data_IF_853847642237
#
_entry.id   IF_853847642237
#
_cell.length_a   1.000
_cell.length_b   1.000
_cell.length_c   1.000
_cell.angle_alpha   90.00
_cell.angle_beta   90.00
_cell.angle_gamma   90.00
#
_symmetry.space_group_name_H-M   'P 1'
#
loop_
_entity.id
_entity.type
_entity.pdbx_description
1 polymer ?
#
# COMPACT_ATOMS: atom_id res chain seq x y z
N UNK A 1 45.80 62.47 -5.04
CA UNK A 1 45.41 63.80 -4.25
C UNK A 1 44.39 63.15 -3.32
N UNK A 2 44.30 62.62 -2.21
CA UNK A 2 42.87 62.43 -1.60
C UNK A 2 42.37 60.68 -1.91
N UNK A 3 41.84 60.25 -0.65
CA UNK A 3 41.88 59.71 0.69
C UNK A 3 41.81 58.64 0.95
N UNK A 4 42.73 58.21 1.64
CA UNK A 4 42.30 56.13 2.52
C UNK A 4 42.80 56.95 3.74
N UNK A 5 41.40 57.04 4.65
CA UNK A 5 41.92 57.25 6.23
C UNK A 5 40.25 56.11 6.70
N UNK A 6 40.21 54.94 7.80
CA UNK A 6 38.88 55.27 8.74
C UNK A 6 37.15 54.80 7.90
N UNK A 7 37.00 53.77 8.48
CA UNK A 7 36.81 53.05 10.01
C UNK A 7 36.14 51.39 9.79
N UNK A 8 37.87 51.26 10.38
CA UNK A 8 37.60 49.55 10.96
C UNK A 8 36.72 49.92 12.30
N UNK A 9 35.65 49.41 12.45
CA UNK A 9 35.29 49.54 13.94
C UNK A 9 34.00 47.97 13.97
N UNK A 10 34.74 46.78 14.16
CA UNK A 10 34.05 45.71 15.58
C UNK A 10 33.01 45.12 14.21
N UNK A 11 32.88 44.20 13.58
CA UNK A 11 31.63 43.38 13.16
C UNK A 11 32.33 42.03 13.59
N UNK A 12 31.66 41.68 15.03
CA UNK A 12 32.27 39.92 15.20
C UNK A 12 30.77 39.50 14.70
N UNK A 13 30.55 38.21 13.83
CA UNK A 13 29.65 37.81 13.73
C UNK A 13 29.25 36.85 15.07
N UNK A 14 27.56 36.73 15.73
CA UNK A 14 26.96 36.05 16.94
C UNK A 14 27.86 34.79 16.68
N UNK A 15 28.50 34.72 17.60
CA UNK A 15 28.81 33.11 18.29
C UNK A 15 27.36 32.23 18.74
N UNK A 16 26.89 31.63 17.84
CA UNK A 16 25.70 30.95 18.25
C UNK A 16 26.29 29.91 19.10
N UNK A 17 25.86 29.88 20.63
CA UNK A 17 26.42 29.26 21.49
C UNK A 17 25.21 27.89 21.34
N UNK A 18 26.12 26.76 21.16
CA UNK A 18 25.44 25.53 20.70
C UNK A 18 24.47 24.80 21.84
N UNK A 19 24.83 25.09 22.85
CA UNK A 19 24.02 25.10 24.21
C UNK A 19 22.88 24.68 24.68
N UNK A 20 21.47 25.41 23.83
CA UNK A 20 20.77 26.21 24.78
C UNK A 20 19.26 25.69 23.54
N UNK A 21 19.29 24.69 22.65
CA UNK A 21 18.07 24.11 21.69
C UNK A 21 18.37 22.77 21.87
N UNK A 22 18.22 22.26 23.12
CA UNK A 22 16.66 21.14 23.88
C UNK A 22 15.90 21.41 24.54
N UNK A 23 14.42 22.26 23.72
CA UNK A 23 13.43 22.42 24.37
C UNK A 23 12.33 21.74 23.03
N UNK A 24 11.92 20.87 23.77
CA UNK A 24 10.28 20.47 22.87
C UNK A 24 10.79 19.56 21.05
N UNK A 25 11.50 18.82 21.19
CA UNK A 25 11.05 17.62 20.15
C UNK A 25 9.82 17.28 20.60
N UNK A 26 9.23 17.57 20.20
CA UNK A 26 7.54 16.72 20.05
C UNK A 26 7.90 15.06 19.94
N UNK A 27 7.49 14.31 20.83
CA UNK A 27 7.99 12.86 20.68
C UNK A 27 7.11 12.29 19.32
N UNK A 28 7.79 12.25 17.97
CA UNK A 28 7.41 11.68 17.06
C UNK A 28 6.02 11.04 17.00
N UNK A 29 5.92 9.93 17.99
CA UNK A 29 4.91 9.44 18.49
C UNK A 29 3.28 10.37 18.57
N UNK A 30 3.73 11.28 19.77
CA UNK A 30 2.33 12.06 19.76
C UNK A 30 1.72 12.53 18.61
N UNK A 31 2.54 13.66 17.97
CA UNK A 31 1.85 13.51 16.67
C UNK A 31 1.43 12.74 15.56
N UNK A 32 2.01 11.64 15.60
CA UNK A 32 1.10 10.51 14.75
C UNK A 32 0.03 10.05 15.23
N UNK A 33 -0.08 9.84 16.76
CA UNK A 33 -1.64 9.16 17.24
C UNK A 33 -3.13 10.28 17.77
N UNK A 34 -2.39 11.76 17.61
CA UNK A 34 -3.14 12.88 17.12
C UNK A 34 -4.00 13.08 15.72
N UNK A 35 -4.27 12.48 14.87
CA UNK A 35 -4.73 12.76 13.86
C UNK A 35 -6.43 12.24 13.79
N UNK A 36 -7.54 13.22 13.53
CA UNK A 36 -8.94 12.69 14.00
C UNK A 36 -9.06 10.97 13.02
N UNK A 37 -8.46 10.65 11.84
CA UNK A 37 -8.46 9.72 11.23
C UNK A 37 -8.33 8.50 12.35
N UNK A 38 -7.42 8.47 13.42
CA UNK A 38 -6.32 7.57 13.74
C UNK A 38 -7.27 6.72 15.01
N UNK A 39 -7.21 5.51 15.11
CA UNK A 39 -7.99 4.83 15.82
C UNK A 39 -7.05 3.43 16.44
N UNK A 40 -6.84 3.59 17.94
CA UNK A 40 -5.97 2.54 18.21
C UNK A 40 -6.21 1.60 19.29
N UNK A 41 -6.43 0.74 19.85
CA UNK A 41 -6.99 -0.08 20.62
C UNK A 41 -6.06 -0.49 21.83
N UNK A 42 -5.01 -0.68 21.56
CA UNK A 42 -3.30 -0.79 22.68
C UNK A 42 -2.44 0.62 22.29
N UNK A 43 -2.95 1.92 22.98
CA UNK A 43 -1.94 2.73 22.42
C UNK A 43 -0.26 2.68 22.97
N UNK A 44 -0.27 1.23 24.08
CA UNK A 44 1.43 1.33 24.95
C UNK A 44 2.20 0.18 23.79
N UNK A 45 1.34 -1.21 23.83
CA UNK A 45 1.81 -1.95 22.26
C UNK A 45 2.24 -1.04 20.85
N UNK A 46 1.43 -0.03 20.68
CA UNK A 46 1.64 1.11 19.30
C UNK A 46 2.97 1.79 19.68
N UNK A 47 3.08 2.18 21.43
CA UNK A 47 4.45 2.57 21.23
C UNK A 47 5.55 2.37 21.22
N UNK A 48 5.54 0.90 21.84
CA UNK A 48 6.56 -0.23 21.86
C UNK A 48 7.13 -0.87 20.40
N UNK A 49 6.14 -1.13 19.32
CA UNK A 49 6.21 -1.35 17.98
C UNK A 49 6.91 -0.37 17.25
N UNK A 50 6.17 0.83 17.85
CA UNK A 50 7.19 2.01 16.74
C UNK A 50 8.24 2.20 17.36
N UNK A 51 8.41 2.25 18.59
CA UNK A 51 10.13 2.11 19.17
C UNK A 51 10.98 1.53 18.86
N UNK A 52 10.60 0.04 18.17
CA UNK A 52 11.39 -1.21 18.14
C UNK A 52 11.54 -1.00 16.06
N UNK A 53 10.67 -0.52 15.74
CA UNK A 53 10.80 0.39 14.45
C UNK A 53 12.06 1.27 14.06
N UNK A 54 11.88 2.56 15.19
CA UNK A 54 12.91 3.74 14.96
C UNK A 54 14.04 2.89 15.43
N UNK A 55 14.31 2.21 16.27
CA UNK A 55 15.51 1.81 17.20
C UNK A 55 16.01 0.50 15.89
N UNK A 56 15.54 0.14 15.18
CA UNK A 56 15.96 -0.83 14.29
C UNK A 56 16.02 -0.60 12.80
N UNK A 57 16.03 0.68 12.62
CA UNK A 57 16.22 1.65 11.38
C UNK A 57 15.79 1.12 10.06
N UNK A 58 16.00 2.10 8.86
CA UNK A 58 15.64 1.83 8.00
C UNK A 58 16.16 0.74 6.99
N UNK A 59 17.27 0.43 7.42
CA UNK A 59 18.57 -1.00 6.71
C UNK A 59 17.76 -2.32 7.49
N UNK A 60 16.58 -2.30 8.39
CA UNK A 60 15.97 -3.43 8.38
C UNK A 60 14.56 -3.68 8.92
N UNK A 61 13.87 -2.54 7.79
CA UNK A 61 12.67 -2.54 7.51
C UNK A 61 12.38 -3.04 6.07
N UNK A 62 11.40 -3.78 5.77
CA UNK A 62 10.54 -4.22 4.73
C UNK A 62 9.29 -3.43 4.71
N UNK A 63 8.53 -3.15 3.68
CA UNK A 63 6.99 -3.05 3.89
C UNK A 63 6.00 -4.05 2.47
N UNK A 64 5.40 -4.48 3.32
CA UNK A 64 4.22 -5.34 2.64
C UNK A 64 2.43 -4.78 3.08
N UNK A 65 2.31 -4.30 1.37
CA UNK A 65 1.49 -3.60 1.58
C UNK A 65 0.19 -4.45 0.26
N UNK A 66 -0.89 -4.29 0.82
CA UNK A 66 -2.20 -4.49 -0.88
C UNK A 66 -2.05 -2.95 -1.52
N UNK A 67 -2.94 -3.32 -2.69
CA UNK A 67 -2.61 -2.15 -3.51
C UNK A 67 -4.18 -1.73 -3.59
N UNK A 68 -4.89 -2.10 -3.78
CA UNK A 68 -6.08 -1.57 -4.18
C UNK A 68 -7.37 -1.24 -2.76
N UNK A 69 -7.40 0.05 -2.78
CA UNK A 69 -7.92 1.08 -1.96
C UNK A 69 -6.99 0.77 -0.48
N UNK A 70 -5.85 0.38 -0.90
CA UNK A 70 -4.85 0.80 0.39
C UNK A 70 -3.54 1.51 -0.01
N UNK A 71 -2.83 1.09 -1.19
CA UNK A 71 -2.04 2.13 -2.09
C UNK A 71 -2.91 3.11 -2.99
N UNK A 72 -4.01 2.42 -3.76
CA UNK A 72 -4.99 3.71 -4.55
C UNK A 72 -5.83 3.84 -3.89
N UNK A 73 -6.90 5.35 -3.65
CA UNK A 73 -7.82 5.68 -2.69
C UNK A 73 -8.88 4.98 -2.92
N UNK A 74 -9.49 5.29 -2.53
CA UNK A 74 -11.73 4.38 -2.42
C UNK A 74 -12.20 5.47 -2.71
N UNK A 75 -11.98 7.08 -2.67
CA UNK A 75 -12.69 7.86 -3.01
C UNK A 75 -11.78 9.02 -3.21
N UNK A 76 -12.25 9.76 -4.46
CA UNK A 76 -11.77 10.77 -5.17
C UNK A 76 -11.53 12.34 -4.14
N UNK A 77 -11.27 13.66 -5.06
CA UNK A 77 -11.52 14.65 -4.43
C UNK A 77 -13.02 15.43 -4.18
N UNK A 78 -13.73 14.34 -5.16
CA UNK A 78 -15.31 14.88 -5.64
C UNK A 78 -16.00 14.09 -4.75
N UNK A 79 -15.66 12.76 -4.09
CA UNK A 79 -15.88 11.89 -3.79
C UNK A 79 -16.89 10.98 -4.20
N UNK A 80 -16.77 10.62 -5.91
CA UNK A 80 -16.50 9.36 -6.45
C UNK A 80 -15.65 8.34 -6.21
N UNK A 81 -16.24 7.26 -6.05
CA UNK A 81 -15.45 6.05 -6.03
C UNK A 81 -14.17 5.81 -7.03
N UNK A 82 -13.45 5.66 -6.31
CA UNK A 82 -12.09 5.07 -7.23
C UNK A 82 -11.91 3.82 -7.64
N UNK A 83 -11.58 3.31 -9.24
CA UNK A 83 -11.40 2.01 -9.30
C UNK A 83 -10.52 1.07 -8.80
N UNK A 84 -11.05 -0.39 -8.89
CA UNK A 84 -9.84 -1.97 -8.58
C UNK A 84 -9.24 -1.61 -9.60
N UNK A 85 -8.33 -2.16 -9.61
CA UNK A 85 -7.35 -3.26 -10.64
C UNK A 85 -8.66 -3.89 -11.70
N UNK A 86 -9.50 -4.26 -10.78
CA UNK A 86 -10.37 -5.15 -11.88
C UNK A 86 -11.74 -4.28 -12.08
N UNK A 87 -11.85 -3.36 -11.64
CA UNK A 87 -12.91 -2.44 -12.09
C UNK A 87 -12.49 -1.55 -13.16
N UNK A 88 -10.94 -1.74 -13.60
CA UNK A 88 -10.41 -0.73 -14.95
C UNK A 88 -10.93 -1.81 -16.28
N UNK A 89 -11.54 -3.06 -16.19
CA UNK A 89 -11.77 -3.76 -17.49
C UNK A 89 -13.66 -3.22 -17.17
N UNK A 90 -14.41 -2.86 -16.26
CA UNK A 90 -15.80 -2.86 -16.62
C UNK A 90 -15.57 -1.46 -17.34
N UNK A 91 -14.65 -0.15 -16.69
CA UNK A 91 -14.91 1.23 -17.42
C UNK A 91 -14.37 1.17 -18.97
N UNK A 92 -13.03 0.52 -18.81
CA UNK A 92 -12.22 -0.21 -20.19
C UNK A 92 -13.10 -0.97 -21.53
N UNK A 93 -14.06 -1.15 -20.82
CA UNK A 93 -14.92 -1.68 -22.09
C UNK A 93 -16.29 -1.38 -22.55
N UNK A 94 -16.31 -0.57 -22.02
CA UNK A 94 -17.69 0.39 -21.91
C UNK A 94 -17.83 0.54 -23.52
N UNK A 95 -17.14 1.29 -23.96
CA UNK A 95 -17.03 1.77 -25.58
C UNK A 95 -17.01 0.73 -26.60
N UNK A 96 -16.16 -0.48 -25.94
CA UNK A 96 -15.48 -1.29 -27.43
C UNK A 96 -16.31 -2.62 -27.06
N UNK A 97 -17.03 -3.62 -25.92
CA UNK A 97 -17.64 -4.41 -25.56
C UNK A 97 -18.82 -4.04 -24.51
N UNK A 98 -19.98 -3.69 -24.62
CA UNK A 98 -20.90 -2.95 -23.47
C UNK A 98 -21.46 -4.44 -22.98
N UNK A 99 -21.45 -5.44 -23.37
CA UNK A 99 -22.07 -6.67 -23.34
C UNK A 99 -20.94 -7.36 -22.15
N UNK A 100 -19.76 -7.04 -22.35
CA UNK A 100 -18.76 -7.74 -21.70
C UNK A 100 -18.58 -6.49 -20.15
N UNK A 101 -18.70 -5.31 -20.47
CA UNK A 101 -18.79 -4.51 -19.30
C UNK A 101 -19.94 -4.68 -17.92
N UNK A 102 -21.46 -4.98 -19.58
CA UNK A 102 -22.29 -5.41 -18.44
C UNK A 102 -22.00 -6.80 -17.55
N UNK A 103 -21.77 -7.94 -17.96
CA UNK A 103 -21.18 -8.87 -17.14
C UNK A 103 -20.23 -9.10 -16.12
N UNK A 104 -18.95 -8.20 -16.20
CA UNK A 104 -17.74 -7.84 -15.43
C UNK A 104 -18.51 -7.10 -14.17
N UNK A 105 -19.54 -5.96 -14.55
CA UNK A 105 -20.52 -4.98 -13.47
C UNK A 105 -21.11 -5.96 -12.49
N UNK A 106 -22.40 -7.20 -13.27
CA UNK A 106 -22.66 -7.66 -12.64
C UNK A 106 -22.33 -8.80 -11.39
N UNK A 107 -21.14 -9.28 -11.66
CA UNK A 107 -20.56 -10.42 -11.33
C UNK A 107 -19.54 -9.18 -9.61
N UNK A 108 -19.24 -7.88 -9.66
CA UNK A 108 -19.07 -6.51 -9.15
C UNK A 108 -20.10 -6.49 -7.92
N UNK A 109 -21.27 -6.20 -8.86
CA UNK A 109 -22.64 -6.06 -7.88
C UNK A 109 -22.97 -6.88 -6.97
N UNK A 110 -22.76 -8.44 -7.23
CA UNK A 110 -23.10 -9.46 -6.73
C UNK A 110 -22.29 -9.91 -5.91
N UNK A 111 -21.15 -9.78 -5.82
CA UNK A 111 -19.94 -10.38 -4.65
C UNK A 111 -19.18 -9.47 -3.97
N UNK A 112 -19.26 -7.83 -4.75
CA UNK A 112 -18.89 -7.46 -3.44
C UNK A 112 -19.41 -6.78 -2.21
N UNK A 113 -21.01 -7.28 -2.23
CA UNK A 113 -21.91 -7.09 -0.57
C UNK A 113 -21.27 -8.41 0.29
N UNK A 114 -20.84 -9.66 -0.55
CA UNK A 114 -20.61 -10.48 0.16
C UNK A 114 -19.45 -10.41 0.57
N UNK A 115 -18.43 -10.04 0.34
CA UNK A 115 -16.74 -9.70 0.70
C UNK A 115 -16.80 -9.21 1.83
N UNK A 116 -17.85 -7.92 2.03
CA UNK A 116 -17.58 -6.83 2.94
C UNK A 116 -19.08 -7.36 4.20
N UNK A 117 -19.79 -8.62 4.19
CA UNK A 117 -21.13 -8.94 5.19
C UNK A 117 -19.94 -8.94 6.55
N UNK A 118 -20.96 -8.20 7.53
CA UNK A 118 -20.45 -8.05 8.57
C UNK A 118 -20.47 -9.60 9.82
N UNK A 119 -21.60 -10.05 9.01
CA UNK A 119 -22.29 -11.54 9.69
C UNK A 119 -21.62 -12.38 9.44
N UNK A 120 -21.42 -13.14 7.67
CA UNK A 120 -20.75 -13.97 7.04
C UNK A 120 -19.26 -14.16 7.66
N UNK A 121 -18.66 -15.68 8.18
CA UNK A 121 -17.34 -15.44 8.32
C UNK A 121 -16.61 -15.66 7.65
N UNK A 122 -15.70 -15.59 7.93
CA UNK A 122 -14.15 -15.75 6.19
C UNK A 122 -14.26 -17.44 5.72
N UNK A 123 -15.03 -18.34 6.61
CA UNK A 123 -14.96 -19.66 5.41
C UNK A 123 -16.11 -19.56 4.79
N UNK A 124 -17.54 -18.60 5.18
CA UNK A 124 -18.45 -18.69 4.31
C UNK A 124 -18.30 -17.69 2.95
N UNK A 125 -17.24 -17.00 2.99
CA UNK A 125 -16.80 -16.19 2.20
C UNK A 125 -16.03 -16.69 0.74
N UNK A 126 -15.31 -17.37 1.23
CA UNK A 126 -13.99 -18.14 0.28
C UNK A 126 -14.74 -18.43 -0.71
N UNK A 127 -15.64 -19.46 -1.04
CA UNK A 127 -16.18 -19.69 -2.07
C UNK A 127 -16.57 -19.07 -2.79
N UNK A 128 -17.29 -17.81 -2.26
CA UNK A 128 -17.57 -17.06 -3.17
C UNK A 128 -16.71 -15.83 -3.71
N UNK A 129 -15.91 -15.67 -3.08
CA UNK A 129 -14.33 -15.04 -3.72
C UNK A 129 -13.91 -15.66 -4.64
N UNK A 130 -13.44 -17.26 -4.72
CA UNK A 130 -13.28 -17.97 -5.90
C UNK A 130 -13.78 -17.94 -6.81
N UNK A 131 -15.08 -18.41 -7.11
CA UNK A 131 -15.87 -18.16 -8.09
C UNK A 131 -16.11 -16.80 -8.73
N UNK A 132 -15.77 -16.00 -7.66
CA UNK A 132 -16.06 -14.10 -8.80
C UNK A 132 -15.04 -13.59 -9.74
N UNK A 133 -13.73 -14.21 -8.89
CA UNK A 133 -12.37 -13.89 -9.73
C UNK A 133 -12.02 -14.59 -10.32
N UNK A 134 -12.47 -16.07 -10.88
CA UNK A 134 -12.65 -17.32 -11.89
C UNK A 134 -13.33 -16.56 -12.35
N UNK A 135 -14.64 -16.44 -12.49
CA UNK A 135 -15.49 -16.05 -13.16
C UNK A 135 -14.83 -14.61 -14.30
N UNK A 136 -15.01 -13.57 -13.09
CA UNK A 136 -13.86 -12.28 -13.84
C UNK A 136 -12.59 -12.86 -14.65
N UNK A 137 -11.70 -13.36 -14.23
CA UNK A 137 -10.52 -13.88 -15.43
C UNK A 137 -10.93 -14.64 -16.52
N UNK A 138 -12.03 -15.26 -16.01
CA UNK A 138 -12.42 -16.32 -17.44
C UNK A 138 -13.42 -14.92 -18.60
N UNK A 139 -13.79 -14.45 -18.02
CA UNK A 139 -14.45 -13.13 -19.03
C UNK A 139 -13.27 -12.09 -19.44
N UNK A 140 -12.25 -11.72 -18.78
CA UNK A 140 -11.01 -11.00 -19.17
C UNK A 140 -10.15 -11.68 -20.49
N UNK A 141 -10.04 -13.40 -20.15
CA UNK A 141 -9.63 -13.81 -20.72
C UNK A 141 -10.17 -14.34 -22.19
N UNK A 142 -10.70 -14.53 -22.47
CA UNK A 142 -12.15 -14.64 -23.62
C UNK A 142 -12.02 -13.55 -24.23
N UNK A 143 -12.05 -12.29 -23.31
CA UNK A 143 -12.08 -11.17 -24.56
C UNK A 143 -10.80 -11.08 -25.35
N UNK A 144 -9.42 -11.42 -24.77
CA UNK A 144 -8.74 -11.65 -25.87
C UNK A 144 -7.65 -10.33 -25.72
N UNK A 145 -7.43 -9.40 -24.70
CA UNK A 145 -6.89 -7.63 -24.41
C UNK A 145 -5.46 -8.50 -24.97
N UNK A 146 -4.91 -6.53 -25.58
CA UNK A 146 -3.45 -7.01 -25.76
C UNK A 146 -3.04 -6.03 -24.28
N UNK A 147 -1.55 -6.01 -24.57
CA UNK A 147 -0.81 -5.38 -23.55
C UNK A 147 -1.16 -4.02 -24.23
N UNK A 148 -1.54 -3.40 -25.25
CA UNK A 148 -1.63 -2.14 -25.66
C UNK A 148 -2.99 -2.12 -25.25
N UNK A 149 -3.85 -2.68 -25.36
CA UNK A 149 -5.21 -2.37 -25.23
C UNK A 149 -5.40 -2.08 -23.06
N UNK A 150 -4.33 -3.07 -22.80
CA UNK A 150 -4.90 -2.67 -21.12
C UNK A 150 -3.94 -0.99 -21.03
N UNK A 151 -2.83 -0.89 -21.64
CA UNK A 151 -2.54 0.08 -21.20
C UNK A 151 -3.65 1.45 -21.63
N UNK A 152 -4.54 1.39 -22.66
CA UNK A 152 -5.15 2.60 -22.81
C UNK A 152 -6.34 2.28 -22.20
N UNK A 153 -6.95 0.91 -21.41
CA UNK A 153 -7.90 1.29 -20.21
C UNK A 153 -7.41 1.59 -18.78
N UNK A 154 -5.90 1.72 -18.37
CA UNK A 154 -5.17 1.88 -17.20
C UNK A 154 -5.00 3.57 -17.91
N UNK A 155 -5.03 4.51 -18.42
CA UNK A 155 -4.72 5.64 -19.04
C UNK A 155 -6.08 6.37 -18.80
N UNK A 156 -7.15 5.50 -19.24
CA UNK A 156 -8.75 6.57 -18.96
C UNK A 156 -8.96 5.83 -17.69
N UNK A 157 -8.30 5.06 -16.74
CA UNK A 157 -9.29 4.63 -15.61
C UNK A 157 -8.85 5.69 -14.66
N UNK A 158 -9.76 5.86 -13.58
CA UNK A 158 -9.69 6.67 -12.56
C UNK A 158 -9.20 5.77 -11.22
N UNK A 159 -7.79 4.89 -11.38
CA UNK A 159 -7.23 4.11 -10.45
C UNK A 159 -6.73 5.86 -9.75
N UNK A 160 -6.80 6.31 -9.01
CA UNK A 160 -5.69 7.66 -8.00
C UNK A 160 -4.91 6.83 -6.39
N UNK A 161 -3.99 7.37 -6.78
CA UNK A 161 -2.75 6.82 -5.37
C UNK A 161 -3.49 7.50 -4.06
N UNK A 162 -3.41 7.30 -2.95
CA UNK A 162 -3.56 8.05 -1.62
C UNK A 162 -2.31 9.43 -1.94
N UNK A 163 -3.48 10.65 -1.26
CA UNK A 163 -2.46 11.46 -1.19
C UNK A 163 -0.90 11.10 -0.59
N UNK A 164 0.19 11.87 -1.20
CA UNK A 164 1.20 11.76 -0.85
C UNK A 164 1.90 10.29 -0.82
N UNK A 165 1.53 9.40 -1.52
CA UNK A 165 2.20 7.72 -2.13
C UNK A 165 2.86 8.14 -3.39
N UNK A 166 2.76 8.95 -3.94
CA UNK A 166 4.08 8.98 -4.71
C UNK A 166 5.25 8.94 -4.28
N UNK A 167 5.03 10.35 -2.97
CA UNK A 167 6.93 10.69 -2.03
C UNK A 167 7.20 9.14 -1.04
N UNK A 168 5.99 8.49 -0.93
CA UNK A 168 6.43 7.26 -0.23
C UNK A 168 6.96 6.24 -1.03
N UNK A 169 6.30 5.83 -2.40
CA UNK A 169 7.17 4.91 -3.30
C UNK A 169 8.42 5.10 -3.41
N UNK A 170 9.01 6.87 -4.17
CA UNK A 170 10.04 7.29 -4.37
C UNK A 170 10.74 7.10 -2.89
N UNK A 171 10.85 7.53 -1.76
CA UNK A 171 11.34 7.34 -0.74
C UNK A 171 11.88 5.88 -0.06
N UNK A 172 11.01 5.33 -0.51
CA UNK A 172 11.20 3.38 -0.38
C UNK A 172 12.33 3.37 -1.17
N UNK A 173 12.14 3.13 -2.43
CA UNK A 173 12.83 3.18 -3.20
C UNK A 173 14.61 3.73 -3.44
N UNK A 174 14.76 4.72 -2.79
CA UNK A 174 15.83 5.81 -2.59
C UNK A 174 16.66 5.28 -1.66
N UNK A 175 15.88 4.16 -0.62
CA UNK A 175 16.70 3.85 0.79
C UNK A 175 17.00 2.36 0.35
N UNK A 176 16.55 1.66 -0.20
CA UNK A 176 16.10 0.43 -1.33
C UNK A 176 15.70 -0.66 -0.17
N UNK A 177 14.43 -0.20 0.30
CA UNK A 177 13.32 -0.66 1.21
C UNK A 177 12.53 -1.52 0.47
N UNK A 178 12.39 -3.43 0.44
CA UNK A 178 11.57 -3.93 0.00
C UNK A 178 10.51 -3.42 -0.04
N UNK A 179 9.50 -3.33 -1.26
CA UNK A 179 8.08 -2.93 -1.50
C UNK A 179 7.34 -4.41 -1.88
N UNK A 180 6.86 -4.97 -1.12
CA UNK A 180 6.08 -6.10 -1.24
C UNK A 180 4.75 -5.84 -1.77
N UNK A 181 3.92 -5.64 -2.96
CA UNK A 181 2.35 -5.03 -3.11
C UNK A 181 1.92 -6.57 -3.20
N UNK A 182 1.60 -6.96 -2.13
CA UNK A 182 0.62 -8.39 -1.91
C UNK A 182 -0.89 -8.65 -2.49
N UNK A 183 -1.22 -8.51 -3.75
CA UNK A 183 -2.45 -7.40 -4.18
C UNK A 183 -3.52 -8.91 -4.33
N UNK A 184 -4.98 -9.29 -4.08
CA UNK A 184 -5.68 -10.19 -4.81
C UNK A 184 -6.04 -9.30 -6.20
N UNK A 185 -5.78 -8.02 -6.78
CA UNK A 185 -6.08 -7.15 -8.01
C UNK A 185 -5.46 -7.94 -9.00
N UNK A 186 -4.83 -7.13 -10.10
CA UNK A 186 -4.46 -7.44 -10.94
C UNK A 186 -3.47 -6.86 -11.33
N UNK A 187 -2.08 -7.86 -11.06
CA UNK A 187 -0.44 -6.97 -11.12
C UNK A 187 -0.09 -6.78 -12.52
N UNK A 188 -0.79 -6.85 -13.68
CA UNK A 188 -0.43 -6.03 -14.90
C UNK A 188 -0.82 -4.89 -14.85
N UNK A 189 -2.07 -4.89 -14.41
CA UNK A 189 -2.84 -3.76 -14.45
C UNK A 189 -2.00 -2.47 -12.78
N UNK A 190 -1.57 -3.00 -12.43
CA UNK A 190 -0.75 -2.00 -11.01
C UNK A 190 0.29 -1.60 -12.08
N UNK A 191 1.06 -3.24 -12.01
CA UNK A 191 2.78 -2.38 -12.65
C UNK A 191 2.38 -1.21 -13.99
N UNK A 192 1.57 -1.92 -14.86
CA UNK A 192 1.18 -0.19 -15.88
C UNK A 192 0.62 0.83 -15.58
N UNK A 193 0.20 0.81 -14.21
CA UNK A 193 -0.81 1.97 -13.85
C UNK A 193 0.61 2.15 -13.08
N UNK A 194 1.77 1.98 -12.18
CA UNK A 194 2.86 2.92 -11.55
C UNK A 194 3.70 2.74 -12.64
N UNK A 195 3.92 2.95 -13.51
CA UNK A 195 4.73 3.16 -14.62
C UNK A 195 4.52 4.26 -15.35
N UNK A 196 2.86 4.21 -15.64
CA UNK A 196 2.37 5.16 -16.40
C UNK A 196 2.72 6.64 -15.25
N UNK A 197 2.17 6.63 -13.76
CA UNK A 197 2.08 7.57 -12.99
C UNK A 197 3.63 8.39 -12.42
N UNK A 198 4.72 7.14 -12.49
CA UNK A 198 5.56 7.57 -11.99
C UNK A 198 6.67 7.45 -13.56
N UNK A 199 6.76 6.77 -14.75
CA UNK A 199 7.10 6.97 -15.72
C UNK A 199 8.03 6.01 -15.20
N UNK A 200 8.33 4.97 -14.61
CA UNK A 200 8.93 3.71 -14.28
C UNK A 200 8.50 2.79 -13.25
N UNK A 201 8.77 1.70 -12.74
CA UNK A 201 8.42 0.53 -12.32
C UNK A 201 9.57 0.49 -10.94
N UNK A 202 9.14 1.30 -9.64
CA UNK A 202 10.24 0.70 -8.69
C UNK A 202 11.26 0.07 -8.14
N UNK A 203 12.37 0.07 -8.54
CA UNK A 203 13.38 -1.37 -8.48
C UNK A 203 13.31 -2.14 -7.17
N UNK A 204 12.86 -1.34 -6.39
CA UNK A 204 12.76 -2.29 -4.84
C UNK A 204 11.55 -2.74 -4.83
N UNK A 205 10.50 -2.85 -5.91
CA UNK A 205 9.03 -3.11 -5.94
C UNK A 205 9.10 -4.69 -6.36
N UNK A 206 8.27 -5.86 -5.58
CA UNK A 206 8.27 -6.94 -5.60
C UNK A 206 6.70 -7.43 -5.59
N UNK A 207 5.56 -7.70 -7.14
CA UNK A 207 4.63 -7.75 -7.00
C UNK A 207 4.24 -9.20 -7.07
N UNK A 208 3.41 -9.72 -5.74
CA UNK A 208 2.96 -10.74 -5.81
C UNK A 208 1.29 -10.72 -5.98
N UNK A 209 0.61 -11.36 -7.41
CA UNK A 209 -0.92 -10.68 -7.44
C UNK A 209 -0.99 -11.32 -8.41
N UNK A 210 -2.26 -11.85 -9.22
CA UNK A 210 -3.21 -12.52 -10.60
C UNK A 210 -2.09 -11.78 -11.73
N UNK A 211 -1.61 -12.50 -12.03
CA UNK A 211 -0.97 -11.70 -12.89
C UNK A 211 -1.38 -12.58 -14.50
N UNK A 212 -1.35 -11.29 -15.89
CA UNK A 212 -2.20 -12.35 -16.90
C UNK A 212 -1.12 -12.74 -17.82
N UNK A 213 -1.75 -13.86 -18.45
CA UNK A 213 -0.45 -15.02 -18.97
C UNK A 213 -1.17 -14.71 -20.52
N UNK A 214 -0.05 -14.02 -21.39
CA UNK A 214 -0.35 -13.56 -22.72
C UNK A 214 0.21 -14.69 -23.61
N UNK A 215 -0.17 -14.88 -24.71
CA UNK A 215 0.47 -15.77 -25.79
C UNK A 215 1.22 -15.17 -26.88
N UNK A 216 1.76 -15.72 -27.91
CA UNK A 216 2.97 -15.36 -29.11
C UNK A 216 2.08 -13.72 -29.51
N UNK A 217 1.13 -13.95 -30.00
CA UNK A 217 0.27 -12.51 -30.15
C UNK A 217 -0.04 -11.61 -29.73
N UNK A 218 0.55 -11.86 -28.27
CA UNK A 218 0.18 -10.24 -27.36
C UNK A 218 -1.05 -10.69 -26.76
N UNK A 219 -2.12 -11.76 -26.84
CA UNK A 219 -3.54 -11.91 -26.51
C UNK A 219 -3.49 -12.26 -25.05
N UNK A 220 -3.87 -11.92 -24.04
CA UNK A 220 -4.47 -12.41 -22.68
C UNK A 220 -5.39 -13.79 -23.25
N UNK A 221 -4.27 -14.91 -22.09
CA UNK A 221 -5.29 -15.92 -22.30
C UNK A 221 -5.42 -17.11 -21.25
N UNK A 222 -5.23 -16.47 -20.19
CA UNK A 222 -4.88 -17.20 -18.69
C UNK A 222 -4.67 -15.92 -17.79
N UNK A 223 -5.28 -16.29 -16.78
CA UNK A 223 -3.98 -15.80 -15.21
C UNK A 223 -2.71 -16.58 -14.96
N UNK A 224 -1.84 -16.52 -14.04
CA UNK A 224 -1.31 -17.09 -13.40
C UNK A 224 -1.99 -17.67 -12.05
N UNK A 225 -1.63 -19.12 -11.65
CA UNK A 225 -2.06 -19.72 -10.18
C UNK A 225 -0.38 -19.67 -9.39
N UNK A 226 -0.99 -19.96 -8.14
CA UNK A 226 -2.39 -19.70 -7.71
C UNK A 226 -3.44 -18.54 -7.61
N UNK A 227 -4.47 -19.07 -7.67
CA UNK A 227 -5.53 -17.68 -7.47
C UNK A 227 -5.32 -16.89 -6.30
N UNK A 228 -5.52 -15.70 -6.67
CA UNK A 228 -5.08 -14.90 -4.98
C UNK A 228 -6.39 -13.82 -5.60
N UNK A 229 -6.92 -14.09 -3.93
CA UNK A 229 -8.27 -13.72 -3.55
C UNK A 229 -8.05 -13.27 -2.14
N UNK A 230 -8.97 -12.03 -2.11
CA UNK A 230 -9.48 -11.27 -0.26
C UNK A 230 -9.12 -12.21 0.73
N UNK A 231 -9.06 -13.42 1.01
CA UNK A 231 -8.98 -14.55 1.95
C UNK A 231 -7.92 -15.50 2.24
N UNK A 232 -7.08 -15.65 0.80
CA UNK A 232 -6.01 -16.37 0.86
C UNK A 232 -4.48 -15.69 0.74
N UNK A 233 -4.35 -14.48 0.79
CA UNK A 233 -3.44 -13.73 0.89
C UNK A 233 -2.72 -13.97 2.43
N UNK A 234 -2.19 -15.69 2.31
CA UNK A 234 -0.98 -15.96 3.54
C UNK A 234 0.06 -16.52 2.64
N UNK A 235 0.74 -17.44 4.20
CA UNK A 235 1.28 -18.78 3.72
C UNK A 235 1.52 -19.45 2.61
N UNK A 236 0.52 -19.77 2.22
CA UNK A 236 0.35 -20.60 1.17
C UNK A 236 1.10 -19.68 -0.24
N UNK A 237 1.28 -19.00 -0.09
CA UNK A 237 0.84 -17.97 -1.18
C UNK A 237 2.84 -17.43 -1.08
N UNK A 238 2.72 -16.74 0.04
CA UNK A 238 4.51 -16.49 0.58
C UNK A 238 5.54 -17.39 0.17
N UNK A 239 4.78 -18.70 0.64
CA UNK A 239 5.66 -19.88 0.52
C UNK A 239 6.20 -20.55 -1.17
N UNK A 240 5.88 -19.50 -2.11
CA UNK A 240 5.90 -19.74 -3.78
C UNK A 240 7.16 -19.01 -3.74
N UNK A 241 7.32 -17.76 -2.93
CA UNK A 241 8.07 -16.76 -3.10
C UNK A 241 9.18 -17.08 -1.83
N UNK A 242 9.73 -17.95 -1.44
CA UNK A 242 10.50 -18.25 -0.30
C UNK A 242 11.91 -17.51 -1.05
N UNK A 243 12.19 -17.82 -2.34
CA UNK A 243 13.78 -17.29 -2.27
C UNK A 243 13.66 -15.77 -2.66
N UNK A 244 12.89 -15.29 -2.73
CA UNK A 244 12.89 -13.90 -2.65
C UNK A 244 12.90 -13.40 -0.65
N UNK A 245 12.24 -14.28 -0.20
CA UNK A 245 11.87 -13.93 1.38
C UNK A 245 13.34 -13.97 1.85
N UNK A 246 14.05 -15.27 1.32
CA UNK A 246 15.25 -15.16 1.73
C UNK A 246 16.31 -14.54 1.86
N UNK A 247 16.05 -13.80 0.71
CA UNK A 247 17.13 -12.56 0.21
C UNK A 247 16.93 -11.04 0.86
N UNK A 248 15.46 -11.05 1.01
CA UNK A 248 15.34 -10.11 2.02
C UNK A 248 15.63 -10.58 3.43
N UNK A 249 16.04 -11.67 4.03
CA UNK A 249 15.72 -11.81 5.92
C UNK A 249 16.23 -10.90 6.43
N UNK A 250 17.55 -10.14 6.29
CA UNK A 250 18.04 -9.16 6.68
C UNK A 250 17.84 -7.57 7.29
N UNK A 251 16.55 -8.00 6.83
CA UNK A 251 15.26 -7.11 6.91
C UNK A 251 14.15 -7.37 8.37
N UNK A 252 14.31 -7.80 9.45
CA UNK A 252 13.08 -8.73 9.61
C UNK A 252 12.05 -7.65 9.91
N UNK A 253 11.78 -6.26 10.14
CA UNK A 253 10.95 -5.86 10.68
C UNK A 253 10.15 -5.13 9.48
N UNK A 254 8.83 -5.15 9.63
CA UNK A 254 7.62 -5.02 9.10
C UNK A 254 6.92 -4.07 8.76
N UNK A 255 6.24 -3.30 8.12
CA UNK A 255 5.47 -2.23 8.46
C UNK A 255 4.50 -2.95 6.99
N UNK A 256 3.03 -3.75 7.45
CA UNK A 256 1.97 -4.00 6.81
C UNK A 256 0.75 -2.85 6.77
N UNK A 257 0.65 -2.91 5.22
CA UNK A 257 -0.76 -1.73 5.29
C UNK A 257 -1.80 -2.62 4.18
N UNK A 258 -2.71 -2.49 5.28
CA UNK A 258 -4.27 -2.99 4.07
C UNK A 258 -5.36 -2.76 4.26
N UNK A 259 -6.69 -2.68 4.04
CA UNK A 259 -7.89 -2.57 4.19
C UNK A 259 -8.95 -3.29 4.18
N UNK A 260 -8.28 -4.45 4.10
CA UNK A 260 -9.45 -5.56 4.70
C UNK A 260 -8.43 -6.44 5.49
N UNK A 261 -9.35 -7.39 6.26
CA UNK A 261 -9.17 -8.00 7.45
C UNK A 261 -8.69 -9.16 6.91
N UNK A 262 -8.45 -9.74 5.76
CA UNK A 262 -7.64 -11.07 4.71
C UNK A 262 -6.18 -10.15 4.57
N UNK A 263 -5.92 -9.18 4.47
CA UNK A 263 -4.41 -8.37 4.75
C UNK A 263 -3.35 -8.65 5.86
N UNK A 264 -4.29 -9.02 6.76
CA UNK A 264 -3.78 -8.86 8.76
C UNK A 264 -2.64 -10.60 8.29
N UNK A 265 -2.47 -11.27 7.31
CA UNK A 265 -1.72 -12.52 7.45
C UNK A 265 -1.03 -12.41 6.00
N UNK A 266 -0.66 -11.08 5.57
CA UNK A 266 0.43 -11.05 4.55
C UNK A 266 1.77 -11.22 4.87
N UNK A 267 1.63 -10.62 5.95
CA UNK A 267 3.37 -11.42 7.04
C UNK A 267 3.74 -12.82 7.17
N UNK A 268 2.45 -13.35 7.16
CA UNK A 268 2.90 -15.11 7.63
C UNK A 268 3.03 -15.66 6.52
N UNK A 269 4.57 -16.13 7.48
CA UNK A 269 5.37 -16.87 6.06
C UNK A 269 6.59 -16.56 5.78
N UNK A 270 6.76 -15.24 6.14
CA UNK A 270 7.96 -14.30 5.75
C UNK A 270 9.06 -14.52 6.97
N UNK A 271 9.84 -14.56 6.79
CA UNK A 271 11.15 -15.06 7.17
C UNK A 271 11.71 -13.84 8.05
N UNK A 272 10.82 -13.34 9.32
CA UNK A 272 10.83 -12.23 10.26
C UNK A 272 11.09 -12.63 11.93
N UNK A 273 11.76 -11.74 12.01
CA UNK A 273 11.80 -11.91 13.70
C UNK A 273 11.84 -11.01 14.41
N UNK A 274 11.81 -10.10 13.62
CA UNK A 274 11.70 -8.26 13.87
C UNK A 274 10.04 -7.91 14.48
N UNK A 275 10.00 -6.31 14.68
CA UNK A 275 8.50 -6.29 15.06
C UNK A 275 7.81 -5.88 13.83
N UNK A 276 6.55 -6.81 13.81
CA UNK A 276 5.68 -6.13 12.88
C UNK A 276 4.56 -5.29 13.19
N UNK A 277 4.52 -4.33 12.17
CA UNK A 277 3.44 -2.69 12.71
C UNK A 277 2.50 -3.15 11.44
N UNK A 278 0.85 -3.07 11.77
CA UNK A 278 -0.13 -3.42 10.95
C UNK A 278 -0.85 -1.91 11.25
N UNK A 279 -0.82 -1.42 9.79
CA UNK A 279 -1.84 -0.13 9.74
C UNK A 279 -3.24 -0.34 8.78
N UNK A 280 -4.37 -0.13 9.28
CA UNK A 280 -5.55 -0.62 8.45
C UNK A 280 -6.68 0.93 7.99
N UNK A 281 -6.40 0.85 6.44
CA UNK A 281 -7.60 1.28 6.04
C UNK A 281 -9.13 1.08 5.95
N UNK A 282 -9.87 1.65 7.48
CA UNK A 282 -11.17 1.29 6.95
C UNK A 282 -11.60 2.47 6.47
N UNK A 283 -11.78 1.89 4.86
CA UNK A 283 -12.63 3.36 3.83
C UNK A 283 -14.14 3.20 4.39
N UNK A 284 -15.02 2.40 4.56
CA UNK A 284 -16.24 2.22 4.60
C UNK A 284 -17.23 1.41 5.75
N UNK A 285 -18.27 1.16 6.06
CA UNK A 285 -18.83 0.73 6.80
C UNK A 285 -18.11 0.54 8.32
N UNK A 286 -17.75 1.86 8.93
CA UNK A 286 -16.78 1.81 9.76
C UNK A 286 -17.82 1.60 10.90
N UNK A 287 -19.14 2.12 11.42
CA UNK A 287 -19.04 1.36 12.90
C UNK A 287 -19.05 -0.17 13.08
N UNK A 288 -19.60 -0.81 12.14
CA UNK A 288 -19.94 -2.30 11.59
C UNK A 288 -18.36 -3.26 12.23
N UNK A 289 -17.68 -2.47 11.29
CA UNK A 289 -16.41 -3.19 10.95
C UNK A 289 -15.16 -2.45 12.30
N UNK A 290 -14.99 -1.12 12.27
CA UNK A 290 -13.97 -1.14 13.70
C UNK A 290 -13.92 -1.89 14.06
N UNK A 291 -14.80 -2.63 15.24
CA UNK A 291 -14.21 -3.40 16.15
C UNK A 291 -13.50 -4.64 15.37
N UNK A 292 -13.62 -5.58 14.81
CA UNK A 292 -13.12 -6.11 14.52
C UNK A 292 -11.42 -5.78 13.67
N UNK A 293 -11.33 -4.41 12.86
CA UNK A 293 -9.99 -4.00 12.37
C UNK A 293 -9.14 -3.57 14.11
N UNK A 294 -9.85 -3.02 14.80
CA UNK A 294 -9.07 -2.57 16.32
C UNK A 294 -8.36 -4.05 16.59
N UNK A 295 -9.08 -5.07 16.84
CA UNK A 295 -8.63 -6.30 16.96
C UNK A 295 -7.20 -6.84 16.00
N UNK A 296 -7.52 -6.47 15.07
CA UNK A 296 -6.15 -7.15 14.06
C UNK A 296 -5.15 -6.37 13.64
N UNK A 297 -5.59 -4.44 13.78
CA UNK A 297 -4.42 -3.38 13.25
C UNK A 297 -4.07 -2.85 14.34
N UNK A 298 -2.61 -2.80 14.88
CA UNK A 298 -2.04 -1.51 15.68
C UNK A 298 -2.46 -0.05 15.34
N UNK A 299 -2.74 0.20 14.32
CA UNK A 299 -3.62 1.56 13.80
C UNK A 299 -4.62 1.27 12.90
N UNK A 300 -5.40 2.03 12.74
CA UNK A 300 -7.07 1.74 12.00
C UNK A 300 -6.56 3.19 11.45
N UNK A 301 -6.78 3.92 10.50
CA UNK A 301 -7.24 5.11 9.79
C UNK A 301 -8.70 5.18 9.16
N UNK A 302 -9.56 5.89 10.06
CA UNK A 302 -11.08 6.01 9.09
C UNK A 302 -10.95 7.15 8.00
N UNK A 303 -11.23 6.30 6.95
CA UNK A 303 -11.76 7.60 5.44
C UNK A 303 -11.03 7.79 5.28
N UNK A 304 -9.42 7.52 5.82
CA UNK A 304 -8.55 8.39 5.33
C UNK A 304 -7.62 8.27 3.80
N UNK A 305 -7.72 9.60 3.29
CA UNK A 305 -7.48 9.41 1.36
C UNK A 305 -6.11 9.55 1.46
N UNK A 306 -4.61 9.44 2.69
CA UNK A 306 -3.54 9.76 2.66
C UNK A 306 -2.78 8.78 2.95
N UNK A 307 -1.78 8.55 2.69
CA UNK A 307 -0.08 8.31 3.03
C UNK A 307 0.46 8.87 4.42
N UNK A 308 -0.48 9.89 5.32
CA UNK A 308 0.60 10.42 5.55
C UNK A 308 1.02 9.59 7.05
N UNK A 309 0.17 8.74 7.79
CA UNK A 309 0.56 8.30 8.95
C UNK A 309 1.45 7.51 8.50
N UNK A 310 1.76 6.09 7.62
CA UNK A 310 2.91 5.91 7.12
C UNK A 310 3.86 6.05 6.65
N UNK A 311 3.71 7.72 5.75
CA UNK A 311 5.26 8.51 5.38
C UNK A 311 5.42 8.97 7.04
N UNK A 312 4.86 9.55 7.90
CA UNK A 312 5.69 10.24 9.38
C UNK A 312 5.99 8.87 9.90
N UNK A 313 5.80 7.84 9.98
CA UNK A 313 5.98 6.79 10.74
C UNK A 313 7.82 6.14 9.89
N UNK A 314 7.93 6.42 8.16
CA UNK A 314 8.93 6.41 7.88
C UNK A 314 10.15 7.19 8.12
N UNK A 315 9.61 8.35 8.11
CA UNK A 315 10.45 9.57 8.35
C UNK A 315 11.02 9.10 9.67
N UNK A 316 10.30 8.85 10.67
CA UNK A 316 10.68 9.10 12.33
C UNK A 316 11.73 7.75 11.97
N UNK A 317 11.74 6.53 11.60
CA UNK A 317 12.37 5.12 11.31
C UNK A 317 13.67 5.61 10.77
N UNK A 318 13.96 6.73 9.89
CA UNK A 318 14.76 7.13 8.53
C UNK A 318 15.80 8.15 10.13
N UNK A 319 14.99 8.99 10.45
CA UNK A 319 15.85 10.09 11.93
C UNK A 319 16.55 9.22 13.04
N UNK A 320 15.96 8.16 13.52
CA UNK A 320 16.21 7.26 14.56
C UNK A 320 17.28 6.28 13.98
N UNK A 321 17.55 5.82 13.06
CA UNK A 321 18.89 5.35 12.39
C UNK A 321 20.11 6.34 12.49
N UNK A 322 20.01 7.66 12.01
CA UNK A 322 20.95 8.29 11.81
C UNK A 322 21.23 8.64 13.13
N UNK A 323 20.83 8.69 14.49
CA UNK A 323 21.24 9.18 15.43
C UNK A 323 22.11 8.17 16.12
N UNK A 324 22.21 7.16 15.66
CA UNK A 324 22.76 5.80 16.25
C UNK A 324 24.16 5.33 15.61
N UNK A 325 24.60 6.23 14.41
CA UNK A 325 25.50 6.16 13.69
C UNK A 325 26.72 7.58 13.60
#
# INVERSE_FOLDING_TARGET
MRLAHALLRGWRPPIYDVRHQRKNAVDPLTDLLSSPSVRIQNPSAVADKVKALVSGGIDRLQVISDFDYTISKFYDGNGNRCLTTHMVFIEGTKEIDEALAGKLKALNDAYLPIEFDAQMTIEEKVPHMELWWRSSHRLITEAKFSRTTLRSFVKVSNILLRDGCDGLLVLLEKHKVPLILFSAGIGDIIEIFLEQRLGFVPANLHIISNMILFDQNDCAVNFSDPLIHTFNKNSSVVGQERAFFHDIRNRPNVLLLGDSLGDLHMDVGVENEGAVFKIGFLNFNVDALLPKYLDGYDIVLIQDQSMNVPLKLLRAILRGGQAQN
#
